data_IF_855923862665
#
_entry.id   IF_855923862665
#
_cell.length_a   1.000
_cell.length_b   1.000
_cell.length_c   1.000
_cell.angle_alpha   90.00
_cell.angle_beta   90.00
_cell.angle_gamma   90.00
#
_symmetry.space_group_name_H-M   'P 1'
#
loop_
_entity.id
_entity.type
_entity.pdbx_description
1 polymer ?
#
# COMPACT_ATOMS: atom_id res chain seq x y z
N UNK A 1 89.49 -54.88 -71.34
CA UNK A 1 87.48 -53.96 -72.08
C UNK A 1 86.19 -54.01 -71.13
N UNK A 2 86.17 -52.76 -71.07
CA UNK A 2 84.92 -52.08 -70.51
C UNK A 2 84.76 -53.14 -69.14
N UNK A 3 85.08 -52.10 -68.06
CA UNK A 3 84.06 -52.79 -66.85
C UNK A 3 83.17 -51.49 -66.62
N UNK A 4 81.77 -51.66 -66.76
CA UNK A 4 80.62 -51.16 -66.92
C UNK A 4 79.92 -51.28 -65.39
N UNK A 5 79.95 -50.27 -64.80
CA UNK A 5 79.90 -49.39 -63.20
C UNK A 5 78.73 -49.24 -62.76
N UNK A 6 78.35 -50.16 -61.62
CA UNK A 6 76.54 -50.64 -61.47
C UNK A 6 76.10 -49.31 -60.40
N UNK A 7 76.78 -48.20 -60.48
CA UNK A 7 76.99 -47.06 -59.29
C UNK A 7 76.24 -45.97 -59.29
N UNK A 8 75.35 -45.71 -60.53
CA UNK A 8 74.56 -44.57 -60.35
C UNK A 8 72.93 -44.78 -60.26
N UNK A 9 72.15 -45.42 -59.73
CA UNK A 9 71.07 -45.85 -59.53
C UNK A 9 70.75 -45.76 -57.85
N UNK A 10 71.77 -45.43 -57.06
CA UNK A 10 70.67 -45.17 -55.85
C UNK A 10 71.15 -43.67 -54.55
N UNK A 11 70.77 -42.82 -55.82
CA UNK A 11 70.84 -41.61 -54.96
C UNK A 11 69.63 -40.72 -55.51
N UNK A 12 68.76 -41.13 -55.46
CA UNK A 12 67.68 -40.07 -56.51
C UNK A 12 66.40 -40.76 -55.87
N UNK A 13 66.38 -41.52 -54.73
CA UNK A 13 64.30 -41.58 -54.25
C UNK A 13 64.48 -41.32 -52.98
N UNK A 14 65.35 -41.20 -51.82
CA UNK A 14 65.51 -41.04 -50.31
C UNK A 14 65.07 -39.29 -50.20
N UNK A 15 64.59 -38.46 -51.00
CA UNK A 15 64.45 -36.80 -50.82
C UNK A 15 63.17 -36.95 -50.87
N UNK A 16 61.86 -37.25 -51.33
CA UNK A 16 60.61 -37.43 -51.58
C UNK A 16 59.93 -37.60 -50.75
N UNK A 17 60.23 -38.39 -49.49
CA UNK A 17 59.10 -38.54 -48.23
C UNK A 17 58.99 -37.83 -46.74
N UNK A 18 60.39 -36.61 -46.75
CA UNK A 18 60.03 -35.76 -46.27
C UNK A 18 59.61 -34.41 -46.26
N UNK A 19 58.36 -34.42 -47.32
CA UNK A 19 57.67 -33.48 -47.16
C UNK A 19 56.48 -33.90 -47.38
N UNK A 20 55.57 -34.71 -47.32
CA UNK A 20 54.34 -34.57 -46.74
C UNK A 20 53.91 -34.12 -45.61
N UNK A 21 53.77 -32.94 -45.50
CA UNK A 21 52.83 -32.55 -44.65
C UNK A 21 51.66 -33.04 -44.41
N UNK A 22 51.69 -33.61 -43.06
CA UNK A 22 50.38 -33.45 -42.90
C UNK A 22 49.46 -32.48 -42.16
N UNK A 23 49.09 -32.47 -43.72
CA UNK A 23 47.74 -31.70 -43.65
C UNK A 23 47.08 -32.37 -44.04
N UNK A 24 45.94 -32.41 -42.50
CA UNK A 24 44.99 -33.17 -41.83
C UNK A 24 43.50 -32.75 -43.27
N UNK A 25 43.37 -33.86 -44.10
CA UNK A 25 42.60 -33.85 -45.14
C UNK A 25 41.93 -33.32 -45.05
N UNK A 26 41.45 -32.02 -45.37
CA UNK A 26 40.73 -30.66 -45.64
C UNK A 26 39.38 -31.36 -46.53
N UNK A 27 38.42 -31.94 -46.62
CA UNK A 27 37.57 -32.50 -47.55
C UNK A 27 37.33 -31.43 -48.35
N UNK A 28 37.39 -31.73 -49.40
CA UNK A 28 37.43 -31.12 -50.43
C UNK A 28 36.23 -30.71 -50.57
N UNK A 29 35.36 -29.85 -50.94
CA UNK A 29 33.83 -29.29 -51.55
C UNK A 29 33.26 -30.21 -52.39
N UNK A 30 32.03 -30.73 -52.25
CA UNK A 30 31.52 -31.71 -53.20
C UNK A 30 31.22 -30.75 -54.47
N UNK A 31 30.30 -31.74 -55.65
CA UNK A 31 29.75 -30.75 -56.66
C UNK A 31 28.82 -29.37 -56.14
N UNK A 32 28.12 -29.99 -55.15
CA UNK A 32 27.08 -29.04 -54.73
C UNK A 32 28.31 -28.07 -53.24
N UNK A 33 29.11 -28.23 -53.21
CA UNK A 33 29.96 -27.08 -52.43
C UNK A 33 29.84 -27.56 -51.16
N UNK A 34 29.56 -28.22 -50.46
CA UNK A 34 29.56 -28.72 -49.50
C UNK A 34 30.87 -29.53 -48.92
N UNK A 35 31.25 -29.17 -47.52
CA UNK A 35 32.29 -29.38 -47.03
C UNK A 35 32.21 -30.32 -45.53
N UNK A 36 32.33 -31.71 -45.54
CA UNK A 36 32.32 -32.27 -44.27
C UNK A 36 33.45 -32.33 -43.81
N UNK A 37 34.05 -31.20 -43.59
CA UNK A 37 35.57 -31.51 -42.71
C UNK A 37 36.01 -32.59 -41.36
N UNK A 38 34.64 -32.15 -40.59
CA UNK A 38 34.93 -32.55 -39.28
C UNK A 38 34.68 -34.31 -38.98
N UNK A 39 35.17 -35.46 -38.58
CA UNK A 39 34.90 -36.78 -38.01
C UNK A 39 33.97 -36.59 -37.63
N UNK A 40 33.09 -38.20 -38.63
CA UNK A 40 31.62 -38.21 -38.74
C UNK A 40 30.70 -36.91 -38.90
N UNK A 41 31.22 -35.54 -39.71
CA UNK A 41 30.23 -34.92 -40.19
C UNK A 41 29.58 -34.65 -40.87
N UNK A 42 28.05 -34.61 -41.30
CA UNK A 42 27.28 -34.55 -42.27
C UNK A 42 27.26 -33.37 -42.89
N UNK A 43 27.33 -33.31 -44.19
CA UNK A 43 26.92 -31.72 -45.16
C UNK A 43 26.39 -32.54 -45.79
N UNK A 44 24.79 -31.73 -46.63
CA UNK A 44 24.45 -32.65 -47.20
C UNK A 44 23.35 -31.08 -47.72
N UNK A 45 23.39 -30.58 -48.83
CA UNK A 45 22.84 -29.79 -49.98
C UNK A 45 23.26 -29.18 -50.72
N UNK A 46 23.17 -27.65 -50.46
CA UNK A 46 24.37 -26.93 -51.48
C UNK A 46 24.92 -25.73 -50.20
N UNK A 47 26.30 -25.92 -50.78
CA UNK A 47 27.37 -24.92 -50.19
C UNK A 47 27.42 -25.06 -47.97
N UNK A 48 27.21 -26.76 -47.73
CA UNK A 48 27.10 -26.53 -46.14
C UNK A 48 28.51 -26.78 -45.91
N UNK A 49 28.80 -26.53 -45.12
CA UNK A 49 30.01 -26.27 -44.15
C UNK A 49 29.87 -26.74 -42.81
N UNK A 50 30.46 -28.55 -42.86
CA UNK A 50 30.73 -28.92 -41.47
C UNK A 50 31.77 -29.45 -40.56
N UNK A 51 32.21 -28.27 -39.67
CA UNK A 51 33.33 -28.26 -39.92
C UNK A 51 33.91 -29.04 -38.39
N UNK A 52 32.96 -28.86 -37.22
CA UNK A 52 32.71 -29.84 -36.07
C UNK A 52 32.86 -31.32 -36.47
N UNK A 53 33.82 -32.20 -35.31
CA UNK A 53 33.34 -33.59 -34.68
C UNK A 53 31.88 -33.70 -34.72
N UNK A 54 31.40 -34.51 -35.23
CA UNK A 54 29.95 -35.31 -35.27
C UNK A 54 29.33 -33.89 -35.70
N UNK A 55 29.50 -32.98 -36.76
CA UNK A 55 28.67 -32.01 -36.78
C UNK A 55 27.57 -32.02 -37.75
N UNK A 56 26.47 -31.35 -38.10
CA UNK A 56 25.56 -31.93 -38.94
C UNK A 56 24.78 -30.25 -39.52
N UNK A 57 25.31 -30.42 -41.18
CA UNK A 57 24.87 -29.28 -41.81
C UNK A 57 23.83 -29.55 -42.95
N UNK A 58 22.83 -29.41 -43.14
CA UNK A 58 22.24 -29.70 -43.84
C UNK A 58 20.92 -28.20 -44.79
N UNK A 59 20.93 -28.54 -45.89
CA UNK A 59 20.10 -27.59 -46.53
C UNK A 59 21.07 -26.35 -47.42
N UNK A 60 20.92 -24.99 -47.25
CA UNK A 60 21.79 -24.32 -47.87
C UNK A 60 22.66 -23.14 -47.61
N UNK A 61 23.84 -23.29 -47.37
CA UNK A 61 24.70 -22.34 -47.38
C UNK A 61 24.81 -22.43 -45.36
N UNK A 62 24.68 -23.54 -44.87
CA UNK A 62 24.88 -23.67 -43.11
C UNK A 62 25.87 -23.97 -43.16
N UNK A 63 26.66 -23.03 -41.86
CA UNK A 63 27.91 -23.33 -41.09
C UNK A 63 28.06 -23.90 -39.75
N UNK A 64 27.92 -25.39 -39.95
CA UNK A 64 28.17 -26.28 -38.61
C UNK A 64 29.64 -26.20 -37.96
N UNK A 65 30.30 -25.33 -36.85
CA UNK A 65 31.38 -25.37 -37.14
C UNK A 65 31.80 -25.73 -35.68
N UNK A 66 30.88 -25.95 -34.46
CA UNK A 66 31.60 -26.44 -33.28
C UNK A 66 31.14 -27.96 -33.49
N UNK A 67 31.84 -28.71 -32.59
CA UNK A 67 31.53 -29.77 -31.96
C UNK A 67 30.60 -30.45 -31.42
N UNK A 68 30.03 -31.64 -32.42
CA UNK A 68 28.42 -31.96 -32.10
C UNK A 68 27.44 -31.13 -32.01
N UNK A 69 27.87 -30.19 -33.29
CA UNK A 69 26.68 -29.15 -33.14
C UNK A 69 25.30 -29.80 -34.39
N UNK A 70 24.59 -28.79 -34.99
CA UNK A 70 23.33 -29.02 -35.82
C UNK A 70 22.87 -27.52 -36.78
N UNK A 71 23.24 -27.21 -37.86
CA UNK A 71 22.76 -26.07 -38.31
C UNK A 71 21.86 -27.00 -39.86
N UNK A 72 20.83 -26.49 -39.59
CA UNK A 72 19.71 -26.94 -40.70
C UNK A 72 18.96 -26.16 -40.85
N UNK A 73 18.88 -25.89 -42.89
CA UNK A 73 17.59 -24.91 -43.41
C UNK A 73 18.44 -24.02 -44.37
N UNK A 74 18.69 -22.82 -44.47
CA UNK A 74 19.12 -21.91 -45.24
C UNK A 74 19.92 -21.07 -44.08
N UNK A 75 21.07 -20.65 -44.23
CA UNK A 75 22.02 -19.38 -43.81
C UNK A 75 22.46 -19.55 -42.67
N UNK A 76 21.98 -20.85 -41.87
CA UNK A 76 22.54 -21.18 -40.02
C UNK A 76 23.43 -20.86 -39.60
N UNK A 77 24.09 -21.01 -38.67
CA UNK A 77 25.54 -21.00 -37.97
C UNK A 77 24.97 -21.50 -36.44
N UNK A 78 26.00 -22.65 -36.28
CA UNK A 78 25.95 -22.88 -34.75
C UNK A 78 27.69 -23.39 -34.72
N UNK A 79 27.70 -21.80 -34.05
CA UNK A 79 29.18 -22.00 -33.88
C UNK A 79 29.95 -22.57 -32.76
N UNK A 80 29.17 -22.69 -31.65
CA UNK A 80 29.25 -22.89 -30.50
C UNK A 80 29.58 -24.26 -29.85
N UNK A 81 30.01 -25.36 -29.23
CA UNK A 81 29.93 -26.86 -29.04
C UNK A 81 28.40 -26.89 -28.53
N UNK A 82 28.11 -28.36 -29.22
CA UNK A 82 27.05 -28.92 -28.65
C UNK A 82 25.66 -27.49 -29.06
N UNK A 83 25.96 -26.49 -29.66
CA UNK A 83 25.12 -25.51 -30.01
C UNK A 83 23.80 -26.21 -31.81
N UNK A 84 22.92 -25.63 -31.67
CA UNK A 84 21.83 -25.88 -32.67
C UNK A 84 21.39 -24.75 -33.32
N UNK A 85 20.96 -24.60 -34.26
CA UNK A 85 20.82 -23.37 -35.31
C UNK A 85 20.02 -24.08 -36.18
N UNK A 86 18.37 -24.25 -36.23
CA UNK A 86 17.56 -24.02 -37.12
C UNK A 86 16.68 -23.57 -37.83
N UNK A 87 16.51 -23.86 -39.11
CA UNK A 87 15.39 -22.51 -39.69
C UNK A 87 15.95 -21.72 -41.07
N UNK A 88 16.18 -19.95 -41.20
CA UNK A 88 16.40 -19.37 -41.83
C UNK A 88 17.75 -18.43 -40.76
N UNK A 89 18.62 -18.11 -41.20
CA UNK A 89 19.50 -17.23 -40.60
C UNK A 89 19.73 -17.19 -39.82
N UNK A 90 19.51 -17.94 -38.94
CA UNK A 90 19.37 -18.49 -37.23
C UNK A 90 21.27 -18.24 -36.81
N UNK A 91 21.77 -17.90 -35.65
CA UNK A 91 23.47 -17.89 -35.33
C UNK A 91 23.57 -18.26 -33.88
N UNK A 92 23.38 -19.23 -33.33
CA UNK A 92 24.04 -20.09 -32.06
C UNK A 92 25.57 -19.53 -31.85
N UNK A 93 25.91 -18.96 -31.18
CA UNK A 93 27.27 -18.67 -30.66
C UNK A 93 28.11 -19.48 -29.96
N UNK A 94 27.52 -19.66 -29.13
CA UNK A 94 28.15 -20.11 -27.73
C UNK A 94 27.77 -21.92 -27.40
N UNK A 95 28.57 -22.19 -26.96
CA UNK A 95 28.28 -23.51 -26.44
C UNK A 95 26.93 -23.85 -25.35
N UNK A 96 26.26 -24.93 -26.02
CA UNK A 96 24.82 -25.14 -25.90
C UNK A 96 23.92 -24.14 -26.22
N UNK A 97 23.75 -23.50 -27.17
CA UNK A 97 23.24 -21.97 -27.78
C UNK A 97 22.08 -23.19 -28.88
N UNK A 98 20.85 -22.34 -28.35
CA UNK A 98 19.60 -23.18 -29.26
C UNK A 98 19.38 -21.81 -29.85
N UNK A 99 19.17 -21.53 -31.76
CA UNK A 99 18.56 -20.67 -32.07
C UNK A 99 17.55 -21.27 -33.40
N UNK A 100 16.36 -21.42 -33.47
CA UNK A 100 15.65 -22.05 -33.99
C UNK A 100 14.36 -20.77 -34.55
N UNK A 101 14.18 -21.12 -35.78
CA UNK A 101 12.81 -20.07 -36.53
C UNK A 101 13.82 -19.47 -38.09
N UNK A 102 13.53 -18.13 -37.36
CA UNK A 102 13.94 -17.27 -38.71
C UNK A 102 14.75 -15.74 -37.91
N UNK A 103 16.04 -15.34 -38.55
CA UNK A 103 17.12 -14.71 -37.96
C UNK A 103 17.04 -14.57 -36.33
N UNK A 104 17.26 -15.13 -35.29
CA UNK A 104 17.61 -15.44 -34.26
C UNK A 104 18.97 -15.35 -33.73
N UNK A 105 19.12 -14.96 -32.77
CA UNK A 105 20.85 -14.67 -32.43
C UNK A 105 20.95 -15.33 -30.84
N UNK A 106 21.50 -16.47 -30.64
CA UNK A 106 21.51 -16.42 -29.59
C UNK A 106 23.10 -16.85 -28.93
N UNK A 107 23.34 -15.77 -28.30
CA UNK A 107 24.51 -15.39 -28.19
C UNK A 107 25.23 -15.60 -27.01
N UNK A 108 24.39 -16.29 -25.98
CA UNK A 108 25.31 -16.17 -24.59
C UNK A 108 25.52 -18.12 -24.49
N UNK A 109 26.18 -18.68 -23.64
CA UNK A 109 26.51 -19.77 -23.03
C UNK A 109 24.70 -20.46 -22.56
N UNK A 110 24.57 -21.25 -23.10
CA UNK A 110 23.32 -22.27 -22.90
C UNK A 110 21.63 -21.11 -23.07
N UNK A 111 22.28 -20.13 -23.91
CA UNK A 111 20.97 -19.39 -24.41
C UNK A 111 19.67 -20.17 -25.36
N UNK A 112 18.94 -19.24 -25.41
CA UNK A 112 18.17 -20.02 -26.43
C UNK A 112 16.97 -18.59 -27.07
N UNK A 113 17.54 -18.69 -28.30
CA UNK A 113 16.17 -17.71 -28.94
C UNK A 113 15.50 -18.42 -30.09
N UNK A 114 14.31 -18.76 -29.49
CA UNK A 114 13.50 -19.70 -30.30
C UNK A 114 11.98 -18.46 -30.99
N UNK A 115 11.74 -18.50 -32.10
CA UNK A 115 10.97 -18.07 -32.95
C UNK A 115 11.28 -16.77 -34.44
N UNK A 116 10.97 -15.62 -34.20
CA UNK A 116 11.48 -14.59 -35.33
C UNK A 116 12.37 -13.51 -34.87
N UNK A 117 13.94 -13.30 -34.95
CA UNK A 117 14.53 -11.49 -34.60
C UNK A 117 14.61 -11.89 -32.82
N UNK A 118 14.52 -12.81 -32.41
CA UNK A 118 14.96 -12.47 -31.08
C UNK A 118 16.74 -12.96 -30.34
N UNK A 119 16.72 -12.05 -29.87
CA UNK A 119 18.83 -12.23 -29.55
C UNK A 119 18.45 -12.59 -28.02
N UNK A 120 19.22 -13.74 -27.61
CA UNK A 120 19.11 -14.13 -26.35
C UNK A 120 21.04 -13.80 -26.47
N UNK A 121 21.42 -12.62 -25.47
CA UNK A 121 22.80 -12.61 -25.51
C UNK A 121 23.96 -12.61 -24.21
N UNK A 122 23.47 -13.60 -23.41
CA UNK A 122 24.01 -13.16 -21.76
C UNK A 122 23.78 -15.05 -21.66
N UNK A 123 24.75 -15.31 -20.75
CA UNK A 123 25.12 -16.72 -20.16
C UNK A 123 23.47 -17.00 -19.77
N UNK A 124 22.90 -18.12 -20.08
CA UNK A 124 21.27 -18.60 -19.43
C UNK A 124 20.10 -17.63 -19.33
N UNK A 125 20.29 -17.03 -21.38
CA UNK A 125 19.25 -15.82 -21.37
C UNK A 125 18.44 -16.49 -22.16
N UNK A 126 17.03 -16.35 -22.44
CA UNK A 126 16.05 -17.27 -22.86
C UNK A 126 15.08 -15.69 -24.16
N UNK A 127 15.00 -16.17 -25.03
CA UNK A 127 14.30 -14.76 -25.78
C UNK A 127 12.83 -15.78 -27.24
N UNK A 128 11.92 -15.82 -26.46
CA UNK A 128 11.33 -17.09 -27.70
C UNK A 128 9.59 -15.69 -27.65
N UNK A 129 9.41 -16.13 -28.99
CA UNK A 129 8.34 -15.54 -29.58
C UNK A 129 8.91 -14.43 -30.91
N UNK A 130 8.42 -12.96 -30.76
CA UNK A 130 8.79 -12.07 -32.18
C UNK A 130 9.53 -11.08 -31.55
N UNK A 131 10.48 -10.68 -32.21
CA UNK A 131 11.82 -9.91 -31.53
C UNK A 131 11.71 -9.40 -30.01
N UNK A 132 12.12 -10.25 -29.52
CA UNK A 132 12.47 -10.08 -28.11
C UNK A 132 13.72 -10.23 -27.82
N UNK A 133 14.23 -9.19 -26.57
CA UNK A 133 15.57 -8.94 -26.13
C UNK A 133 16.12 -9.44 -24.54
N UNK A 134 16.57 -10.81 -24.94
CA UNK A 134 16.88 -10.75 -23.53
C UNK A 134 18.26 -10.74 -23.51
N UNK A 135 18.78 -9.61 -23.10
CA UNK A 135 20.16 -8.91 -22.97
C UNK A 135 21.55 -8.65 -21.70
N UNK A 136 20.54 -9.57 -20.82
CA UNK A 136 21.38 -9.74 -19.35
C UNK A 136 21.44 -11.43 -19.01
N UNK A 137 22.31 -11.49 -18.43
CA UNK A 137 22.61 -13.01 -17.75
C UNK A 137 21.14 -13.51 -16.80
N UNK A 138 20.94 -14.58 -17.00
CA UNK A 138 19.53 -15.60 -16.54
C UNK A 138 18.86 -14.52 -16.81
N UNK A 139 18.44 -13.58 -18.08
CA UNK A 139 17.55 -12.81 -18.53
C UNK A 139 16.08 -13.93 -19.62
N UNK A 140 15.14 -13.61 -19.25
CA UNK A 140 14.21 -14.04 -20.13
C UNK A 140 13.00 -12.90 -20.70
N UNK A 141 12.71 -13.17 -21.85
CA UNK A 141 12.01 -12.17 -22.82
C UNK A 141 11.16 -13.02 -23.72
N UNK A 142 9.85 -13.08 -23.54
CA UNK A 142 8.56 -13.94 -24.05
C UNK A 142 7.97 -13.20 -24.69
N UNK A 143 7.32 -13.70 -26.11
CA UNK A 143 6.31 -13.26 -26.28
C UNK A 143 6.25 -11.99 -27.50
N UNK A 144 6.01 -10.96 -27.42
CA UNK A 144 6.25 -9.99 -29.07
C UNK A 144 6.89 -8.97 -28.28
N UNK A 145 7.81 -8.48 -28.87
CA UNK A 145 9.13 -7.37 -28.57
C UNK A 145 9.21 -6.83 -27.15
N UNK A 146 9.29 -7.60 -26.55
CA UNK A 146 10.14 -7.96 -24.68
C UNK A 146 11.30 -7.67 -24.74
N UNK A 147 11.54 -6.60 -24.37
CA UNK A 147 13.04 -6.12 -23.52
C UNK A 147 13.41 -7.03 -22.20
N UNK A 148 14.09 -8.09 -21.36
CA UNK A 148 14.74 -8.37 -20.46
C UNK A 148 16.27 -7.72 -20.17
N UNK A 149 16.71 -6.36 -19.69
CA UNK A 149 17.79 -5.75 -19.63
C UNK A 149 18.37 -5.97 -18.44
N UNK A 150 17.67 -6.35 -17.67
CA UNK A 150 18.42 -6.38 -15.97
C UNK A 150 18.66 -7.74 -16.37
N UNK A 151 19.74 -8.04 -15.12
CA UNK A 151 20.41 -9.43 -14.69
C UNK A 151 19.20 -10.32 -14.00
N UNK A 152 18.80 -11.16 -14.68
CA UNK A 152 17.72 -12.36 -13.86
C UNK A 152 16.39 -11.80 -13.77
N UNK A 153 16.51 -10.82 -14.77
CA UNK A 153 14.77 -10.23 -15.22
C UNK A 153 14.16 -10.90 -16.07
N UNK A 154 12.51 -10.96 -16.19
CA UNK A 154 11.94 -12.11 -16.72
C UNK A 154 10.82 -10.34 -17.41
N UNK A 155 10.51 -10.66 -18.86
CA UNK A 155 9.73 -9.97 -19.73
C UNK A 155 8.71 -11.06 -20.38
N UNK A 156 7.32 -10.62 -20.50
CA UNK A 156 6.87 -11.41 -20.29
C UNK A 156 5.11 -10.67 -21.20
N UNK A 157 4.99 -10.76 -22.25
CA UNK A 157 3.72 -10.31 -23.00
C UNK A 157 4.01 -9.89 -24.14
N UNK A 158 3.79 -8.68 -24.42
CA UNK A 158 4.11 -7.62 -25.79
C UNK A 158 4.15 -6.28 -25.46
N UNK A 159 5.64 -6.29 -25.87
CA UNK A 159 6.35 -4.96 -25.45
C UNK A 159 6.53 -4.23 -24.09
N UNK A 160 6.78 -5.76 -23.12
CA UNK A 160 7.06 -5.03 -21.84
C UNK A 160 8.28 -4.80 -21.73
N UNK A 161 8.96 -4.58 -20.49
CA UNK A 161 10.65 -4.30 -20.57
C UNK A 161 10.40 -4.25 -18.62
N UNK A 162 11.43 -4.96 -18.60
CA UNK A 162 12.44 -5.70 -17.41
C UNK A 162 13.65 -5.11 -17.20
N UNK A 163 13.89 -3.74 -16.94
CA UNK A 163 15.30 -3.26 -16.60
C UNK A 163 15.97 -3.55 -15.02
N UNK A 164 15.14 -3.61 -14.06
CA UNK A 164 16.05 -3.68 -13.03
C UNK A 164 16.80 -5.17 -12.62
N UNK A 165 17.11 -5.58 -11.66
CA UNK A 165 17.97 -6.47 -11.30
C UNK A 165 16.93 -7.49 -10.90
N UNK A 166 16.70 -8.46 -11.23
CA UNK A 166 15.70 -9.76 -10.39
C UNK A 166 14.00 -9.36 -10.63
N UNK A 167 14.05 -8.12 -11.57
CA UNK A 167 12.51 -7.55 -11.62
C UNK A 167 11.64 -8.50 -12.79
N UNK A 168 10.45 -7.88 -12.64
CA UNK A 168 9.50 -8.97 -13.50
C UNK A 168 8.42 -8.18 -13.82
N UNK A 169 8.36 -7.79 -15.28
CA UNK A 169 7.52 -7.53 -16.07
C UNK A 169 6.26 -8.20 -16.84
N UNK A 170 5.22 -8.70 -16.87
CA UNK A 170 4.27 -8.93 -17.38
C UNK A 170 2.92 -8.89 -17.42
N UNK A 171 2.50 -8.29 -18.94
CA UNK A 171 1.52 -7.66 -19.42
C UNK A 171 2.22 -6.87 -20.67
N UNK A 172 0.83 -6.40 -21.40
CA UNK A 172 1.02 -5.20 -22.85
C UNK A 172 1.75 -4.01 -21.87
N UNK A 173 3.13 -3.58 -22.66
CA UNK A 173 3.43 -2.48 -22.18
C UNK A 173 4.01 -2.71 -20.49
N UNK A 174 3.83 -3.73 -19.60
CA UNK A 174 4.54 -3.82 -18.16
C UNK A 174 6.15 -3.12 -18.22
N UNK A 175 6.07 -2.04 -17.55
CA UNK A 175 7.43 -1.92 -17.13
C UNK A 175 7.91 -2.32 -15.50
N UNK A 176 8.93 -2.84 -15.83
CA UNK A 176 9.53 -3.58 -14.44
C UNK A 176 11.29 -2.65 -14.21
N UNK A 177 10.93 -1.43 -13.84
CA UNK A 177 12.13 -0.69 -13.95
C UNK A 177 13.35 -0.43 -13.15
N UNK A 178 12.95 -0.46 -11.84
CA UNK A 178 13.63 -0.98 -10.43
C UNK A 178 14.45 -2.34 -9.92
N UNK A 179 15.02 -2.36 -9.44
CA UNK A 179 16.10 -3.74 -8.70
C UNK A 179 14.08 -4.13 -8.02
N UNK A 180 14.34 -5.74 -7.77
CA UNK A 180 13.50 -6.06 -7.40
C UNK A 180 12.10 -5.89 -7.38
N UNK A 181 11.82 -5.23 -8.17
CA UNK A 181 10.74 -4.80 -8.93
C UNK A 181 9.64 -5.87 -9.75
N UNK A 182 8.23 -5.53 -9.29
CA UNK A 182 7.45 -6.53 -10.36
C UNK A 182 6.27 -5.77 -11.00
N UNK A 183 5.67 -5.58 -12.25
CA UNK A 183 4.99 -4.99 -12.87
C UNK A 183 4.30 -5.98 -13.22
N UNK A 184 2.93 -6.12 -12.77
CA UNK A 184 1.77 -7.37 -13.21
C UNK A 184 0.64 -6.70 -13.72
N UNK A 185 0.52 -6.91 -14.91
CA UNK A 185 -0.76 -6.19 -15.71
C UNK A 185 -0.56 -5.04 -16.94
N UNK A 186 -1.44 -5.12 -17.78
CA UNK A 186 -1.68 -3.94 -19.12
C UNK A 186 -0.76 -2.47 -18.16
N UNK A 187 0.53 -1.91 -19.06
CA UNK A 187 0.40 -0.48 -18.63
C UNK A 187 1.03 -0.37 -17.44
N UNK A 188 1.06 -1.40 -16.54
CA UNK A 188 1.74 -1.55 -15.07
C UNK A 188 3.66 -0.42 -15.03
N UNK A 189 3.63 -0.09 -14.43
CA UNK A 189 4.35 0.76 -13.63
C UNK A 189 5.54 0.83 -12.67
N UNK A 190 6.57 -0.39 -12.17
CA UNK A 190 7.38 -0.02 -10.81
C UNK A 190 8.22 0.39 -10.94
N UNK A 191 8.65 1.79 -10.51
CA UNK A 191 10.06 2.27 -10.23
C UNK A 191 10.96 2.37 -9.75
N UNK A 192 10.13 2.01 -8.36
CA UNK A 192 10.78 2.32 -6.87
C UNK A 192 11.15 0.51 -6.04
N UNK A 193 12.47 0.11 -5.90
CA UNK A 193 13.01 -0.58 -5.44
C UNK A 193 12.34 -1.48 -4.92
N UNK A 194 12.26 -2.86 -4.69
CA UNK A 194 11.20 -3.95 -4.33
C UNK A 194 9.81 -3.41 -4.37
N UNK A 195 9.39 -2.55 -5.21
CA UNK A 195 8.37 -1.92 -5.67
C UNK A 195 7.34 -3.04 -6.05
N UNK A 196 5.61 -3.08 -6.02
CA UNK A 196 4.73 -3.86 -7.03
C UNK A 196 3.79 -3.25 -7.09
N UNK A 197 3.50 -3.41 -8.88
CA UNK A 197 2.39 -2.92 -9.43
C UNK A 197 1.53 -3.95 -9.75
N UNK A 198 0.42 -4.17 -9.36
CA UNK A 198 -0.82 -5.19 -9.81
C UNK A 198 -1.58 -4.78 -10.15
N UNK A 199 -2.38 -4.86 -11.61
CA UNK A 199 -3.69 -4.50 -12.22
C UNK A 199 -3.08 -3.97 -13.22
N UNK A 200 -3.95 -3.55 -13.95
CA UNK A 200 -3.63 -2.91 -15.25
C UNK A 200 -3.74 -0.87 -15.02
N UNK A 201 -3.18 -0.31 -15.48
CA UNK A 201 -2.51 1.24 -14.88
C UNK A 201 -2.06 1.39 -13.88
N UNK A 202 -1.59 0.31 -12.67
CA UNK A 202 -0.80 0.56 -11.59
C UNK A 202 0.54 1.40 -11.87
N UNK A 203 0.68 2.02 -10.77
CA UNK A 203 2.11 2.74 -10.60
C UNK A 203 2.75 2.95 -9.27
N UNK A 204 3.69 1.72 -9.16
CA UNK A 204 4.62 1.68 -7.70
C UNK A 204 5.88 2.73 -7.77
N UNK A 205 5.29 3.97 -7.72
CA UNK A 205 6.53 4.97 -7.57
C UNK A 205 6.61 5.44 -6.32
N UNK A 206 6.30 4.64 -5.23
CA UNK A 206 6.73 5.20 -3.43
C UNK A 206 7.67 4.60 -3.47
N UNK A 207 9.38 5.01 -2.94
CA UNK A 207 10.47 4.38 -1.94
C UNK A 207 9.70 4.19 -0.76
N UNK A 208 10.35 2.66 0.00
CA UNK A 208 10.54 3.14 0.97
C UNK A 208 9.83 3.82 2.61
N UNK A 209 8.77 3.44 2.84
CA UNK A 209 8.36 4.49 3.67
C UNK A 209 9.47 5.24 4.67
N UNK A 210 9.45 6.36 4.69
CA UNK A 210 10.47 6.91 5.90
C UNK A 210 9.58 6.74 7.46
N UNK A 211 10.57 6.40 8.38
CA UNK A 211 9.62 6.86 9.45
C UNK A 211 8.89 8.05 9.95
N UNK A 212 9.18 9.20 8.98
CA UNK A 212 9.20 10.74 9.58
C UNK A 212 8.11 11.49 8.69
N UNK A 213 7.37 10.55 8.13
CA UNK A 213 6.71 10.76 6.94
C UNK A 213 5.41 11.04 7.03
N UNK A 214 4.76 10.46 7.87
CA UNK A 214 3.17 10.16 8.09
C UNK A 214 2.45 10.25 9.68
N UNK A 215 3.44 10.38 10.50
CA UNK A 215 2.37 10.48 11.80
C UNK A 215 2.52 11.52 12.69
N UNK A 216 1.53 12.13 13.09
CA UNK A 216 1.07 13.29 14.20
C UNK A 216 1.16 12.85 15.32
N UNK A 217 2.32 13.44 16.23
CA UNK A 217 1.96 12.90 17.67
C UNK A 217 3.29 11.50 17.99
N UNK A 218 3.83 11.70 19.08
CA UNK A 218 4.86 10.90 19.34
C UNK A 218 4.14 9.48 19.90
N UNK A 219 3.67 8.72 19.22
CA UNK A 219 2.97 7.20 19.93
C UNK A 219 4.33 6.59 19.05
N UNK A 220 5.01 6.03 20.29
CA UNK A 220 6.12 5.19 19.69
C UNK A 220 5.55 3.96 18.82
N UNK A 221 4.00 3.39 19.17
CA UNK A 221 3.70 1.67 18.65
C UNK A 221 3.18 2.12 17.51
N UNK A 222 3.67 3.36 16.86
CA UNK A 222 3.10 3.81 15.74
C UNK A 222 4.05 4.08 14.71
N UNK A 223 5.41 4.88 15.16
CA UNK A 223 6.80 4.58 14.69
C UNK A 223 7.36 3.92 14.54
N UNK A 224 7.03 2.58 15.35
CA UNK A 224 7.42 1.28 15.46
C UNK A 224 6.73 0.30 13.63
N UNK A 225 5.70 0.56 13.28
CA UNK A 225 4.90 0.22 12.64
C UNK A 225 5.99 0.16 11.10
N UNK A 226 6.44 1.43 10.78
CA UNK A 226 7.41 1.62 9.47
C UNK A 226 8.70 1.03 9.33
N UNK A 227 8.56 -0.28 8.70
CA UNK A 227 9.63 -0.64 8.14
C UNK A 227 9.76 -0.32 6.71
N UNK A 228 10.63 0.60 6.35
CA UNK A 228 10.66 0.90 5.13
C UNK A 228 12.05 -0.21 3.82
N UNK A 229 11.98 -0.95 4.50
CA UNK A 229 12.93 -1.78 3.27
C UNK A 229 12.88 -1.80 2.18
N UNK A 230 11.24 -1.57 1.54
CA UNK A 230 10.84 -2.04 0.00
C UNK A 230 9.72 -0.52 -0.29
N UNK A 231 9.70 -0.64 -1.27
CA UNK A 231 9.05 0.39 -2.13
C UNK A 231 7.28 -0.32 -2.09
N UNK A 232 6.66 0.46 -2.45
CA UNK A 232 5.02 0.39 -1.96
C UNK A 232 4.38 -0.98 -2.81
N UNK A 233 3.84 -1.33 -2.53
CA UNK A 233 2.73 -1.97 -3.07
C UNK A 233 1.79 -1.58 -3.49
N UNK A 234 1.11 -1.30 -5.16
CA UNK A 234 0.48 -0.28 -5.49
C UNK A 234 -0.95 -1.03 -6.17
N UNK A 235 -1.73 -0.99 -6.24
CA UNK A 235 -3.02 -1.75 -7.12
C UNK A 235 -3.63 -0.73 -7.68
N UNK A 236 -3.33 0.66 -7.98
CA UNK A 236 -4.01 1.61 -8.53
C UNK A 236 -2.84 2.56 -8.62
N UNK A 237 -3.36 3.35 -9.28
CA UNK A 237 -2.97 4.94 -10.00
C UNK A 237 -3.26 6.72 -9.16
N UNK A 238 -3.09 7.60 -9.05
CA UNK A 238 -3.54 8.58 -8.76
C UNK A 238 -5.16 8.91 -9.52
N UNK A 239 -5.67 8.07 -10.19
CA UNK A 239 -6.90 8.71 -10.77
C UNK A 239 -7.62 7.11 -11.23
N UNK A 240 -7.08 6.01 -10.69
CA UNK A 240 -7.44 4.61 -10.80
C UNK A 240 -6.97 4.08 -9.50
N UNK A 241 -8.24 4.17 -8.63
CA UNK A 241 -8.15 3.14 -7.18
C UNK A 241 -8.69 1.55 -7.53
N UNK A 242 -8.12 0.30 -6.84
CA UNK A 242 -9.13 -0.69 -6.80
C UNK A 242 -9.18 -0.73 -5.22
N UNK A 243 -10.41 -1.64 -4.94
CA UNK A 243 -10.56 -2.25 -3.64
C UNK A 243 -9.98 -3.32 -3.75
N UNK A 244 -9.67 -3.37 -2.32
CA UNK A 244 -9.12 -5.23 -1.66
C UNK A 244 -10.41 -5.55 -0.67
N UNK A 245 -10.63 -6.94 -1.42
CA UNK A 245 -11.64 -7.59 -0.96
C UNK A 245 -11.16 -8.74 -0.27
N UNK A 246 -12.07 -9.32 0.87
CA UNK A 246 -11.79 -10.57 1.38
C UNK A 246 -10.28 -10.45 2.75
N UNK A 247 -10.69 -9.14 2.96
CA UNK A 247 -9.39 -8.58 4.05
C UNK A 247 -8.93 -9.17 5.57
N UNK A 248 -9.32 -10.39 5.70
CA UNK A 248 -9.59 -10.57 7.31
C UNK A 248 -9.44 -9.78 8.15
N UNK A 249 -9.44 -9.82 9.56
CA UNK A 249 -8.75 -8.70 10.36
C UNK A 249 -7.77 -8.52 11.12
N UNK A 250 -7.00 -7.64 10.70
CA UNK A 250 -5.93 -7.46 11.21
C UNK A 250 -5.04 -8.03 13.02
N UNK A 251 -4.33 -8.51 13.39
CA UNK A 251 -4.01 -8.50 14.54
C UNK A 251 -2.62 -7.92 15.22
N UNK A 252 -2.11 -7.82 14.31
CA UNK A 252 -0.49 -7.25 14.22
C UNK A 252 -0.19 -5.68 13.46
N UNK A 253 0.00 -4.71 14.82
CA UNK A 253 0.01 -3.37 14.35
C UNK A 253 0.47 -3.02 12.93
N UNK A 254 1.07 -4.22 11.86
CA UNK A 254 1.40 -4.25 10.47
C UNK A 254 0.80 -4.64 9.50
N UNK A 255 -0.46 -5.51 10.18
CA UNK A 255 -1.69 -5.81 9.40
C UNK A 255 -2.42 -4.90 8.51
N UNK A 256 -3.48 -5.15 7.64
CA UNK A 256 -4.41 -4.60 6.87
C UNK A 256 -5.21 -4.77 7.80
N UNK A 257 -5.55 -3.06 7.97
CA UNK A 257 -7.36 -2.65 8.82
C UNK A 257 -8.38 -2.96 8.00
N UNK A 258 -9.35 -4.08 8.00
CA UNK A 258 -10.64 -4.51 7.36
C UNK A 258 -12.20 -3.10 7.98
N UNK A 259 -12.71 -3.02 7.17
CA UNK A 259 -13.70 -2.25 6.98
C UNK A 259 -14.89 -2.79 8.55
N UNK A 260 -14.96 -3.69 8.96
CA UNK A 260 -15.11 -4.47 10.19
C UNK A 260 -15.04 -3.61 11.42
N UNK A 261 -13.23 -3.78 12.02
CA UNK A 261 -12.46 -3.15 12.55
C UNK A 261 -13.00 -1.57 12.93
N UNK A 262 -13.02 -0.95 11.93
CA UNK A 262 -12.58 0.52 11.93
C UNK A 262 -15.03 0.51 11.81
N UNK A 263 -15.81 -0.42 11.80
CA UNK A 263 -16.88 -0.39 12.15
C UNK A 263 -17.03 -0.57 13.58
N UNK A 264 -16.56 -1.78 14.44
CA UNK A 264 -16.38 -1.47 15.45
C UNK A 264 -15.68 -0.42 16.90
N UNK A 265 -14.80 0.33 15.95
CA UNK A 265 -14.72 1.63 16.75
C UNK A 265 -15.34 2.75 16.35
N UNK A 266 -15.99 2.86 15.48
CA UNK A 266 -17.34 3.58 15.25
C UNK A 266 -17.82 3.68 16.38
N UNK A 267 -18.83 2.31 16.39
CA UNK A 267 -19.52 1.70 17.68
C UNK A 267 -19.23 2.32 19.53
N UNK A 268 -17.88 1.79 19.18
CA UNK A 268 -17.35 2.31 20.52
C UNK A 268 -17.44 3.96 20.52
N UNK A 269 -17.00 4.75 19.93
CA UNK A 269 -17.10 5.97 19.78
C UNK A 269 -18.29 6.70 20.47
N UNK A 270 -19.46 6.04 19.87
CA UNK A 270 -20.80 6.58 19.40
C UNK A 270 -21.19 5.98 20.93
N UNK A 271 -21.11 4.85 21.62
CA UNK A 271 -21.69 5.03 22.53
C UNK A 271 -20.73 5.69 23.87
N UNK A 272 -19.09 5.83 23.85
CA UNK A 272 -18.71 6.65 24.71
C UNK A 272 -19.45 8.15 24.59
N UNK A 273 -19.68 8.64 23.54
CA UNK A 273 -20.09 9.79 23.25
C UNK A 273 -21.56 9.68 23.26
N UNK A 274 -22.52 9.10 23.72
CA UNK A 274 -23.68 8.77 23.90
C UNK A 274 -23.70 8.60 25.72
N UNK A 275 -22.82 7.79 26.47
CA UNK A 275 -22.60 8.21 27.92
C UNK A 275 -22.50 9.14 28.36
N UNK A 276 -21.37 10.22 27.77
CA UNK A 276 -21.25 11.18 28.05
C UNK A 276 -22.62 12.21 27.64
N UNK A 277 -23.28 12.57 27.09
CA UNK A 277 -24.11 12.95 26.73
C UNK A 277 -25.27 12.90 27.74
N UNK A 278 -25.84 11.45 27.96
CA UNK A 278 -26.89 10.99 29.46
C UNK A 278 -26.26 11.29 30.23
N UNK A 279 -25.08 11.12 30.75
CA UNK A 279 -24.60 12.14 31.62
C UNK A 279 -24.69 13.84 32.09
N UNK A 280 -24.50 14.07 31.09
CA UNK A 280 -24.61 15.31 31.10
C UNK A 280 -26.15 15.88 31.39
N UNK A 281 -27.16 15.14 30.65
CA UNK A 281 -28.73 15.18 30.38
C UNK A 281 -28.77 14.59 32.41
N UNK A 282 -28.69 14.15 32.56
CA UNK A 282 -29.02 13.66 34.29
C UNK A 282 -28.29 14.64 34.73
N UNK A 283 -27.15 15.12 35.07
CA UNK A 283 -26.47 16.26 35.84
C UNK A 283 -27.31 17.50 35.57
N UNK A 284 -27.75 17.87 34.38
CA UNK A 284 -28.83 19.18 33.99
C UNK A 284 -30.36 18.80 34.64
N UNK A 285 -30.90 17.88 34.20
CA UNK A 285 -31.86 17.34 35.08
C UNK A 285 -32.43 17.46 36.42
N UNK A 286 -31.22 17.22 37.32
CA UNK A 286 -30.83 16.93 38.76
C UNK A 286 -30.68 18.31 39.02
N UNK A 287 -30.24 19.48 38.06
CA UNK A 287 -30.13 20.87 38.74
C UNK A 287 -31.06 21.50 38.31
N UNK A 288 -32.22 21.24 37.23
CA UNK A 288 -33.12 22.05 37.01
C UNK A 288 -34.34 21.26 38.37
N UNK A 289 -34.69 20.25 38.50
CA UNK A 289 -35.48 19.40 39.86
C UNK A 289 -35.31 20.31 41.34
N UNK A 290 -33.74 20.20 41.20
CA UNK A 290 -33.35 21.46 42.59
C UNK A 290 -33.75 22.94 42.56
N UNK A 291 -33.34 23.07 41.21
CA UNK A 291 -33.97 24.74 41.00
C UNK A 291 -35.79 24.99 41.60
N UNK A 292 -36.32 23.95 40.72
CA UNK A 292 -37.78 23.45 41.25
C UNK A 292 -38.14 23.84 42.45
N UNK A 293 -37.45 22.74 43.14
CA UNK A 293 -37.82 22.49 44.66
C UNK A 293 -37.52 24.17 45.00
N UNK A 294 -36.32 24.92 44.94
CA UNK A 294 -36.07 25.67 45.99
C UNK A 294 -36.81 26.73 45.25
N UNK A 295 -37.98 26.98 43.98
CA UNK A 295 -38.76 28.12 43.59
C UNK A 295 -39.69 27.45 44.50
N UNK A 296 -40.43 26.54 43.83
CA UNK A 296 -41.63 26.21 45.08
C UNK A 296 -41.53 26.33 46.61
N UNK A 297 -40.30 26.24 47.10
CA UNK A 297 -40.02 26.61 48.64
C UNK A 297 -40.14 28.25 48.54
N UNK A 298 -39.78 28.71 47.80
CA UNK A 298 -39.45 30.49 47.97
C UNK A 298 -41.22 31.37 47.45
N UNK A 299 -41.93 30.38 46.66
CA UNK A 299 -42.85 30.94 46.62
C UNK A 299 -44.23 30.22 47.43
N UNK A 300 -43.67 29.02 48.53
CA UNK A 300 -44.61 28.84 49.55
C UNK A 300 -43.71 30.10 50.84
N UNK A 301 -43.02 30.27 51.11
CA UNK A 301 -42.35 31.52 52.10
C UNK A 301 -42.98 32.81 51.41
N UNK A 302 -42.82 33.36 50.09
CA UNK A 302 -43.53 34.44 49.91
C UNK A 302 -45.12 34.46 50.10
N UNK A 303 -45.80 33.53 50.22
CA UNK A 303 -47.22 33.60 50.64
C UNK A 303 -47.85 33.54 51.71
N UNK A 304 -46.29 32.91 52.54
CA UNK A 304 -46.46 32.85 53.92
C UNK A 304 -46.36 34.07 54.74
N UNK A 305 -45.32 34.98 53.98
CA UNK A 305 -45.16 36.42 54.31
C UNK A 305 -46.26 37.35 53.97
N UNK A 306 -47.11 36.95 52.74
CA UNK A 306 -48.31 37.57 52.61
C UNK A 306 -48.99 37.65 53.71
N UNK A 307 -49.28 36.06 53.83
CA UNK A 307 -50.68 35.83 54.80
C UNK A 307 -50.29 36.59 56.25
N UNK A 308 -49.36 36.50 56.94
CA UNK A 308 -48.22 37.28 57.94
C UNK A 308 -48.36 38.24 57.76
N UNK A 309 -48.50 39.25 56.91
CA UNK A 309 -48.32 40.92 56.62
C UNK A 309 -50.20 40.85 56.56
N UNK A 310 -51.20 40.46 55.98
CA UNK A 310 -52.53 40.20 56.06
C UNK A 310 -52.85 40.14 57.55
N UNK A 311 -52.41 39.77 58.42
CA UNK A 311 -52.47 38.85 59.91
C UNK A 311 -52.15 39.71 60.67
N UNK A 312 -51.09 41.07 59.82
CA UNK A 312 -50.73 41.88 60.78
C UNK A 312 -51.57 43.13 60.53
N UNK A 313 -51.93 43.26 59.43
CA UNK A 313 -52.43 44.40 58.78
C UNK A 313 -53.94 44.78 59.69
N UNK A 314 -54.98 43.03 60.21
CA UNK A 314 -55.79 42.77 60.82
C UNK A 314 -55.87 43.83 62.20
N UNK A 315 -54.53 43.90 62.86
CA UNK A 315 -54.27 44.32 64.36
C UNK A 315 -54.87 45.52 64.39
N UNK A 316 -55.70 46.05 65.32
CA UNK A 316 -56.56 47.47 65.51
C UNK A 316 -55.56 47.96 66.76
N UNK A 317 -54.83 49.20 66.58
CA UNK A 317 -54.47 49.64 67.96
C UNK A 317 -55.34 50.28 68.52
N UNK A 318 -55.10 50.72 70.07
CA UNK A 318 -55.81 51.46 71.11
C UNK A 318 -56.31 53.15 70.63
N UNK A 319 -57.77 52.71 70.60
CA UNK A 319 -58.11 54.18 70.15
C UNK A 319 -58.32 55.35 71.80
N UNK A 320 -58.48 54.07 72.88
CA UNK A 320 -58.86 54.86 74.03
C UNK A 320 -57.86 55.77 74.92
N UNK A 321 -57.59 56.77 75.19
CA UNK A 321 -56.53 57.20 75.78
C UNK A 321 -56.19 56.83 77.36
N UNK A 322 -54.88 56.27 77.32
CA UNK A 322 -54.49 55.72 78.86
C UNK A 322 -54.49 54.59 78.71
N UNK A 323 -55.41 53.81 77.99
CA UNK A 323 -55.07 52.70 77.99
C UNK A 323 -54.28 51.52 76.91
N UNK A 324 -53.64 50.80 77.17
CA UNK A 324 -52.91 49.95 77.03
C UNK A 324 -53.86 48.69 75.90
N UNK A 325 -53.78 48.26 74.50
CA UNK A 325 -54.78 47.24 74.34
C UNK A 325 -53.74 46.07 73.30
N UNK A 326 -53.62 44.31 73.60
CA UNK A 326 -53.62 43.59 73.18
C UNK A 326 -54.21 43.40 71.96
N UNK A 327 -54.00 43.04 70.61
CA UNK A 327 -54.81 42.63 69.69
C UNK A 327 -54.06 41.26 69.21
N UNK A 328 -55.14 40.67 68.20
CA UNK A 328 -54.26 39.34 67.78
C UNK A 328 -55.14 39.10 66.58
N UNK A 329 -54.02 38.46 65.25
CA UNK A 329 -54.56 38.75 63.83
C UNK A 329 -54.45 37.75 63.06
N UNK A 330 -55.00 37.14 62.40
CA UNK A 330 -54.75 35.60 61.65
C UNK A 330 -54.92 35.75 59.80
N UNK A 331 -54.06 35.38 58.95
CA UNK A 331 -54.07 35.70 58.00
C UNK A 331 -54.08 34.87 56.99
N UNK A 332 -54.67 34.68 55.83
CA UNK A 332 -54.44 33.32 55.07
C UNK A 332 -54.59 33.53 53.85
N UNK A 333 -52.80 33.03 53.43
CA UNK A 333 -53.14 33.73 51.34
C UNK A 333 -52.83 32.32 50.81
N UNK A 334 -53.59 32.19 49.83
CA UNK A 334 -53.02 30.83 49.02
C UNK A 334 -52.13 29.38 49.78
N UNK A 335 -53.31 29.24 50.69
CA UNK A 335 -52.79 27.90 51.38
C UNK A 335 -51.38 27.80 52.72
N UNK A 336 -51.24 29.35 52.80
CA UNK A 336 -50.54 29.52 53.95
C UNK A 336 -51.33 30.37 54.77
N UNK A 337 -50.35 30.24 56.45
CA UNK A 337 -51.47 31.13 56.75
C UNK A 337 -50.19 31.54 58.04
N UNK A 338 -50.86 32.98 58.49
CA UNK A 338 -50.33 33.78 59.19
C UNK A 338 -50.29 34.61 60.23
N UNK A 339 -49.94 34.73 61.44
CA UNK A 339 -50.38 35.04 62.93
C UNK A 339 -49.62 36.13 63.01
N UNK A 340 -50.31 37.26 64.22
CA UNK A 340 -49.52 38.17 64.47
C UNK A 340 -50.52 38.80 66.14
N UNK A 341 -49.18 39.25 66.77
CA UNK A 341 -50.09 39.93 67.95
C UNK A 341 -49.35 41.26 68.01
N UNK A 342 -50.51 41.91 68.70
CA UNK A 342 -49.94 43.62 68.44
C UNK A 342 -50.21 43.87 69.65
N UNK A 343 -49.40 44.71 70.33
CA UNK A 343 -49.17 45.59 71.54
C UNK A 343 -49.76 47.04 71.22
N UNK A 344 -50.26 47.75 71.79
CA UNK A 344 -50.38 49.27 71.80
C UNK A 344 -51.19 49.64 72.50
N UNK A 345 -50.15 51.00 73.17
CA UNK A 345 -50.51 52.29 73.61
C UNK A 345 -50.62 53.64 73.48
N UNK A 346 -51.78 53.97 73.79
CA UNK A 346 -51.78 55.41 73.65
C UNK A 346 -51.91 56.29 74.93
N UNK A 347 -51.00 57.65 74.92
CA UNK A 347 -50.70 58.66 76.20
C UNK A 347 -52.52 58.98 76.51
N UNK A 348 -52.28 59.10 77.92
CA UNK A 348 -53.54 60.08 78.64
C UNK A 348 -53.48 60.83 77.90
N UNK A 349 -52.99 61.65 77.31
CA UNK A 349 -53.80 63.34 76.27
C UNK A 349 -54.05 62.48 75.09
N UNK A 350 -53.73 61.68 74.53
CA UNK A 350 -54.90 61.34 73.41
C UNK A 350 -53.66 61.69 72.20
N UNK A 351 -52.38 62.39 72.21
CA UNK A 351 -51.67 63.09 71.31
C UNK A 351 -50.63 62.20 70.64
N UNK A 352 -50.76 60.77 71.33
CA UNK A 352 -49.86 59.98 70.43
C UNK A 352 -49.83 58.21 70.92
N UNK A 353 -49.61 57.79 69.79
CA UNK A 353 -49.80 56.22 69.90
C UNK A 353 -48.54 55.18 69.56
N UNK A 354 -48.26 54.42 70.50
CA UNK A 354 -47.16 54.05 70.11
C UNK A 354 -47.68 52.21 69.98
N UNK A 355 -47.13 51.52 69.12
CA UNK A 355 -47.80 49.88 68.12
C UNK A 355 -46.31 49.20 68.40
N UNK A 356 -46.50 47.91 68.88
CA UNK A 356 -45.29 46.97 68.72
C UNK A 356 -46.12 45.28 68.61
N UNK A 357 -45.64 45.37 67.06
CA UNK A 357 -46.04 44.13 66.43
C UNK A 357 -45.26 42.95 66.49
N UNK A 358 -45.70 41.85 66.62
CA UNK A 358 -44.47 40.17 66.74
C UNK A 358 -45.45 39.65 65.61
N UNK A 359 -45.00 38.66 64.27
CA UNK A 359 -45.65 38.48 63.69
C UNK A 359 -45.12 36.74 62.94
N UNK A 360 -45.82 35.89 62.79
CA UNK A 360 -45.02 34.86 62.30
C UNK A 360 -46.26 33.80 61.49
N UNK A 361 -45.08 32.90 60.66
CA UNK A 361 -46.14 32.06 59.53
C UNK A 361 -45.88 30.70 59.64
N UNK A 362 -46.55 29.78 59.21
CA UNK A 362 -46.97 28.27 58.67
C UNK A 362 -45.40 27.96 58.06
N UNK A 363 -44.88 28.98 57.31
CA UNK A 363 -43.13 28.60 56.89
C UNK A 363 -42.49 28.99 58.15
N UNK A 364 -42.46 29.11 59.40
CA UNK A 364 -41.71 29.19 60.80
C UNK A 364 -40.91 30.71 60.23
N UNK A 365 -41.26 31.27 59.69
CA UNK A 365 -40.92 32.80 59.58
C UNK A 365 -41.19 33.78 60.33
N UNK A 366 -40.23 34.37 61.22
CA UNK A 366 -40.90 35.27 62.22
C UNK A 366 -40.33 37.10 61.61
N UNK A 367 -41.27 37.63 62.19
CA UNK A 367 -41.00 39.17 61.49
C UNK A 367 -41.40 40.08 62.99
N UNK A 368 -40.98 41.38 62.96
CA UNK A 368 -41.55 42.53 63.96
C UNK A 368 -41.09 43.68 63.58
N UNK A 369 -42.48 44.72 63.92
CA UNK A 369 -42.77 45.59 63.54
C UNK A 369 -42.91 46.95 64.85
N UNK A 370 -42.72 48.12 64.51
CA UNK A 370 -42.95 48.87 65.57
C UNK A 370 -43.12 50.60 65.22
N UNK A 371 -44.31 51.04 65.54
CA UNK A 371 -45.04 52.17 64.85
C UNK A 371 -44.94 53.40 65.80
N UNK A 372 -45.12 54.49 65.42
CA UNK A 372 -45.91 55.24 66.69
C UNK A 372 -46.16 56.66 65.37
N UNK A 373 -47.62 56.59 66.17
CA UNK A 373 -48.20 58.11 65.47
C UNK A 373 -48.35 59.01 66.27
N UNK A 374 -48.20 60.48 66.18
CA UNK A 374 -48.97 62.15 66.46
C UNK A 374 -50.19 62.39 66.02
N UNK A 375 -50.94 62.68 66.80
CA UNK A 375 -52.35 63.78 66.77
C UNK A 375 -52.25 64.97 67.16
N UNK A 376 -52.86 65.87 66.36
CA UNK A 376 -52.73 67.00 66.85
C UNK A 376 -53.88 67.86 66.90
#
# INVERSE_FOLDING_TARGET
MSTINFNKFITCSCLCLSAISFQSAIAAPDADGNEAIGSNAIAKGKNNKADGVNSTAMGNNNNAKGPNTTAMGIGNKAEGPYSTAIGLSNKANKMSAAAVGYQNLADGHSSNAIGIQNEAKQIYSSAIGHTNKALEMMSSAIGYGNTASGKKSTAVGVNSTASGKNSMAVGSSAKSIADDSLALGSNTKSTSAGGIALGADSTADREAAQANAVYLSDNADVKNTVKGEFGALSVGNATATRQIINVAAGTENTDAVNVAQLKALQAQTDSKFNNQLNGLDNKFSQRIENLDNKVNKVDKRTNAVAAQALAAASLVPTQTPGKGQVSVGVGTHYGQTGYALGVSYRNTRGDWTLNVIGAGNSQGRFGAAASANFQW
#
